data_IF_403080533938
#
_entry.id   IF_403080533938
#
_cell.length_a   1.000
_cell.length_b   1.000
_cell.length_c   1.000
_cell.angle_alpha   90.00
_cell.angle_beta   90.00
_cell.angle_gamma   90.00
#
_symmetry.space_group_name_H-M   'P 1'
#
loop_
_entity.id
_entity.type
_entity.pdbx_description
1 polymer ?
#
# COMPACT_ATOMS: atom_id res chain seq x y z
N UNK A 1 -9.40 -19.97 -11.55
CA UNK A 1 -8.18 -20.19 -11.53
C UNK A 1 -7.46 -18.53 -10.01
N UNK A 2 -7.95 -19.14 -9.01
CA UNK A 2 -7.44 -18.91 -7.65
C UNK A 2 -6.19 -19.52 -7.08
N UNK A 3 -5.22 -19.26 -7.10
CA UNK A 3 -4.22 -20.55 -6.43
C UNK A 3 -3.80 -19.59 -5.39
N UNK A 4 -3.15 -18.92 -5.18
CA UNK A 4 -3.03 -17.66 -3.74
C UNK A 4 -2.95 -16.96 -3.58
N UNK A 5 -4.32 -16.75 -2.70
CA UNK A 5 -4.76 -15.53 -1.52
C UNK A 5 -3.70 -15.35 -0.75
N UNK A 6 -3.00 -15.66 -0.33
CA UNK A 6 -1.68 -15.07 0.50
C UNK A 6 -0.71 -14.33 -0.55
N UNK A 7 -0.42 -14.03 -1.54
CA UNK A 7 0.39 -13.40 -1.96
C UNK A 7 0.06 -12.12 -2.98
N UNK A 8 -1.94 -11.60 -2.81
CA UNK A 8 -1.78 -10.69 -3.00
C UNK A 8 -1.74 -9.51 -1.94
N UNK A 9 -1.69 -9.46 -0.94
CA UNK A 9 -1.60 -8.71 0.73
C UNK A 9 -0.01 -8.56 0.31
N UNK A 10 0.94 -9.44 0.62
CA UNK A 10 2.21 -9.09 0.41
C UNK A 10 2.78 -8.44 -0.93
N UNK A 11 1.79 -8.73 -1.53
CA UNK A 11 2.35 -7.52 -2.83
C UNK A 11 2.12 -6.24 -2.30
N UNK A 12 0.96 -6.05 -2.06
CA UNK A 12 0.30 -4.44 -1.70
C UNK A 12 0.97 -3.97 -0.96
N UNK A 13 1.59 -5.02 0.43
CA UNK A 13 2.58 -3.79 1.63
C UNK A 13 4.09 -3.81 0.89
N UNK A 14 4.31 -4.66 -0.25
CA UNK A 14 6.07 -4.36 -0.82
C UNK A 14 5.79 -3.33 -1.33
N UNK A 15 3.98 -3.32 -2.14
CA UNK A 15 4.01 -1.67 -3.35
C UNK A 15 4.02 -0.80 -2.25
N UNK A 16 3.26 -0.62 -1.00
CA UNK A 16 3.40 0.66 -0.08
C UNK A 16 4.80 0.78 0.83
N UNK A 17 5.82 -0.47 1.18
CA UNK A 17 7.12 -0.16 1.49
C UNK A 17 8.09 0.13 0.09
N UNK A 18 7.53 0.08 -1.55
CA UNK A 18 8.45 0.77 -2.59
C UNK A 18 8.22 2.03 -2.41
N UNK A 19 6.84 2.48 -1.95
CA UNK A 19 6.97 4.10 -2.29
C UNK A 19 7.19 4.96 -0.87
N UNK A 20 7.30 4.73 0.40
CA UNK A 20 7.37 5.02 1.77
C UNK A 20 8.67 4.55 2.35
N UNK A 21 9.53 4.15 2.18
CA UNK A 21 10.76 3.68 2.31
C UNK A 21 11.44 4.96 1.78
N UNK A 22 11.78 4.78 0.37
CA UNK A 22 12.90 5.84 -0.66
C UNK A 22 12.40 7.04 -0.07
N UNK A 23 10.84 7.56 0.49
CA UNK A 23 10.27 9.30 0.92
C UNK A 23 11.06 8.78 2.10
N UNK A 24 11.08 8.28 2.78
CA UNK A 24 11.55 7.85 5.09
C UNK A 24 13.20 8.78 4.85
N UNK A 25 13.65 7.81 3.52
CA UNK A 25 15.35 8.28 3.65
C UNK A 25 15.41 9.70 2.47
N UNK A 26 14.79 9.98 1.89
CA UNK A 26 14.72 11.48 1.91
C UNK A 26 14.31 12.30 2.83
N UNK A 27 13.42 12.06 3.51
CA UNK A 27 12.76 13.03 4.80
C UNK A 27 14.13 13.11 5.98
N UNK A 28 15.12 11.87 6.32
CA UNK A 28 15.68 11.74 6.95
C UNK A 28 17.03 11.92 6.58
N UNK A 29 17.50 12.02 5.28
CA UNK A 29 18.91 12.65 5.10
C UNK A 29 18.96 13.79 5.10
N UNK A 30 20.35 14.17 6.22
CA UNK A 30 20.96 15.62 6.88
C UNK A 30 21.37 16.62 6.06
N UNK A 31 21.29 16.75 4.34
CA UNK A 31 21.53 17.12 3.41
C UNK A 31 20.83 17.46 2.02
N UNK A 32 21.66 17.69 0.63
CA UNK A 32 20.62 17.71 -0.30
C UNK A 32 20.57 15.77 -0.23
N UNK A 33 19.23 15.44 -0.83
CA UNK A 33 18.59 14.09 -1.24
C UNK A 33 20.14 13.59 -2.75
N UNK A 34 21.03 12.17 -2.15
CA UNK A 34 21.44 12.45 -3.74
C UNK A 34 20.93 11.91 -4.46
N UNK A 35 21.30 11.64 -5.97
CA UNK A 35 20.16 11.26 -6.97
C UNK A 35 20.02 9.83 -7.15
N UNK A 36 21.17 9.05 -6.61
CA UNK A 36 20.43 7.84 -6.43
C UNK A 36 18.96 7.81 -5.60
N UNK A 37 19.09 8.17 -4.41
CA UNK A 37 17.87 8.10 -3.76
C UNK A 37 16.76 8.88 -4.03
N UNK A 38 17.04 9.67 -5.13
CA UNK A 38 16.10 10.17 -5.83
C UNK A 38 15.11 9.43 -7.00
N UNK A 39 16.02 8.63 -7.20
CA UNK A 39 15.64 7.73 -8.93
C UNK A 39 15.42 6.59 -8.16
N UNK A 40 15.23 6.32 -6.30
CA UNK A 40 15.11 5.07 -6.01
C UNK A 40 13.41 5.53 -5.21
N UNK A 41 13.17 6.83 -5.06
CA UNK A 41 11.71 7.67 -4.86
C UNK A 41 11.15 7.25 -5.83
N UNK A 42 11.82 8.17 -7.49
CA UNK A 42 10.84 7.78 -8.71
C UNK A 42 10.36 6.82 -9.04
N UNK A 43 10.53 5.59 -9.36
CA UNK A 43 10.88 4.31 -9.02
C UNK A 43 9.73 3.36 -8.05
N UNK A 44 10.30 4.18 -6.88
CA UNK A 44 9.25 3.95 -5.96
C UNK A 44 7.48 4.37 -5.95
N UNK A 45 7.43 5.43 -6.95
CA UNK A 45 6.54 6.58 -6.75
C UNK A 45 5.43 5.52 -8.10
N UNK A 46 6.33 5.48 -9.26
CA UNK A 46 5.82 4.46 -10.32
C UNK A 46 5.02 3.11 -9.88
N UNK A 47 5.29 2.65 -9.08
CA UNK A 47 4.43 1.36 -8.76
C UNK A 47 2.97 2.17 -7.74
N UNK A 48 2.92 2.97 -7.84
CA UNK A 48 1.33 3.61 -7.95
C UNK A 48 0.71 3.11 -8.95
N UNK A 49 0.77 3.24 -10.32
CA UNK A 49 0.00 3.03 -11.53
C UNK A 49 -0.48 0.96 -11.37
N UNK A 50 0.64 -0.12 -10.51
CA UNK A 50 0.41 -1.26 -10.75
C UNK A 50 -0.58 -1.35 -9.54
N UNK A 51 -0.45 -0.54 -7.90
CA UNK A 51 -0.79 -0.51 -7.10
C UNK A 51 -2.38 -0.42 -7.46
N UNK A 52 -3.06 0.78 -8.16
CA UNK A 52 -4.26 1.35 -8.30
C UNK A 52 -4.80 0.20 -8.95
N UNK A 53 -3.97 -1.02 -9.92
CA UNK A 53 -4.98 -1.94 -10.67
C UNK A 53 -5.35 -3.33 -9.57
N UNK A 54 -4.58 -3.22 -8.48
CA UNK A 54 -4.70 -4.33 -7.25
C UNK A 54 -6.20 -3.40 -6.43
N UNK A 55 -6.27 -2.20 -6.60
CA UNK A 55 -7.07 -1.76 -5.71
C UNK A 55 -8.66 -1.75 -6.11
N UNK A 56 -8.76 -1.45 -7.61
CA UNK A 56 -9.95 -1.50 -7.86
C UNK A 56 -10.31 -3.89 -7.85
N UNK A 57 -9.34 -4.03 -8.44
CA UNK A 57 -9.32 -5.68 -8.57
C UNK A 57 -9.55 -6.28 -7.19
N UNK A 58 -9.53 -5.73 -5.85
CA UNK A 58 -10.47 -6.12 -4.06
C UNK A 58 -11.61 -5.21 -4.24
N UNK A 59 -11.95 -4.15 -4.74
CA UNK A 59 -13.16 -3.64 -4.81
C UNK A 59 -14.12 -4.66 -5.44
N UNK A 60 -13.35 -4.93 -6.85
CA UNK A 60 -14.87 -5.89 -7.33
C UNK A 60 -14.83 -7.22 -7.10
N UNK A 61 -14.00 -8.03 -6.40
CA UNK A 61 -13.80 -9.22 -6.15
C UNK A 61 -14.81 -8.97 -4.47
N UNK A 62 -15.13 -7.98 -3.74
CA UNK A 62 -16.31 -7.89 -2.58
C UNK A 62 -17.56 -7.76 -3.35
N UNK A 63 -17.69 -6.60 -4.40
CA UNK A 63 -19.11 -6.06 -4.83
C UNK A 63 -19.64 -7.26 -6.03
N UNK A 64 -21.26 -7.53 -5.64
CA UNK A 64 -21.87 -8.04 -6.82
C UNK A 64 -21.69 -7.82 -8.18
N UNK A 65 -21.91 -8.62 -9.33
CA UNK A 65 -21.66 -7.21 -10.99
C UNK A 65 -22.29 -6.54 -11.05
N UNK A 66 -23.70 -5.86 -10.67
CA UNK A 66 -24.70 -4.74 -10.67
C UNK A 66 -23.69 -3.14 -9.64
N UNK A 67 -23.21 -3.77 -8.76
CA UNK A 67 -22.75 -2.37 -8.05
C UNK A 67 -21.09 -2.77 -8.16
N UNK A 68 -20.51 -2.88 -9.44
CA UNK A 68 -18.98 -2.64 -9.53
C UNK A 68 -18.61 -1.19 -9.88
N UNK A 69 -19.37 -0.69 -10.76
CA UNK A 69 -19.07 0.45 -11.19
C UNK A 69 -19.36 1.27 -10.03
N UNK A 70 -19.95 1.35 -8.67
CA UNK A 70 -19.82 2.01 -7.49
C UNK A 70 -18.81 2.07 -6.82
N UNK A 71 -18.78 0.63 -7.09
CA UNK A 71 -17.47 0.20 -6.27
C UNK A 71 -15.73 1.03 -6.23
N UNK A 72 -15.71 0.82 -7.95
CA UNK A 72 -14.84 1.41 -8.51
C UNK A 72 -15.22 3.18 -8.25
N UNK A 73 -16.10 3.82 -8.06
CA UNK A 73 -16.06 5.08 -7.62
C UNK A 73 -15.79 5.53 -6.56
N UNK A 74 -15.90 4.84 -5.56
CA UNK A 74 -16.14 5.20 -4.27
C UNK A 74 -14.18 4.86 -3.79
N UNK A 75 -13.90 3.54 -4.53
CA UNK A 75 -11.84 3.88 -4.58
C UNK A 75 -11.05 4.89 -5.46
N UNK A 76 -11.95 5.60 -6.00
CA UNK A 76 -11.45 6.63 -6.85
C UNK A 76 -11.78 7.80 -5.96
N UNK A 77 -12.87 8.08 -5.89
CA UNK A 77 -13.34 9.10 -4.52
C UNK A 77 -12.63 8.82 -2.99
N UNK A 78 -12.54 8.10 -3.16
CA UNK A 78 -10.71 7.98 -1.46
C UNK A 78 -9.53 8.37 -2.03
N UNK A 79 -9.14 7.86 -3.24
CA UNK A 79 -7.82 8.42 -2.98
C UNK A 79 -8.06 9.71 -4.12
N UNK A 80 -8.78 10.30 -4.64
CA UNK A 80 -8.47 11.78 -5.00
C UNK A 80 -8.58 12.88 -4.00
N UNK A 81 -9.12 12.24 -3.00
CA UNK A 81 -9.53 13.16 -1.62
C UNK A 81 -8.53 13.33 -1.27
N UNK A 82 -8.07 12.18 -0.68
CA UNK A 82 -6.76 11.61 -0.29
C UNK A 82 -5.48 12.83 -0.61
N UNK A 83 -5.46 13.02 -2.09
CA UNK A 83 -4.70 13.65 -3.16
C UNK A 83 -4.70 15.18 -2.65
N UNK A 84 -6.06 15.29 -2.83
CA UNK A 84 -6.28 16.84 -2.28
C UNK A 84 -6.34 17.28 -0.67
N UNK A 85 -6.41 16.33 0.30
CA UNK A 85 -6.25 16.69 1.23
C UNK A 85 -4.65 16.53 1.70
N UNK A 86 -3.61 16.01 0.83
CA UNK A 86 -2.25 16.17 1.24
C UNK A 86 -2.06 17.36 0.92
N UNK A 87 -2.29 17.74 -0.66
CA UNK A 87 -2.14 19.05 -1.27
C UNK A 87 -2.49 20.31 -0.71
N UNK A 88 -2.97 19.88 0.02
CA UNK A 88 -3.55 21.09 0.45
C UNK A 88 -2.83 21.28 1.79
N UNK A 89 -2.63 20.11 2.77
CA UNK A 89 -2.13 20.56 3.88
C UNK A 89 -0.42 20.72 3.90
N UNK A 90 -0.30 20.49 2.44
CA UNK A 90 1.09 21.06 2.38
C UNK A 90 1.34 21.95 2.17
N UNK A 91 0.36 22.93 1.43
CA UNK A 91 0.32 24.06 0.85
C UNK A 91 0.26 24.82 2.56
N UNK A 92 -0.67 24.39 3.33
CA UNK A 92 -0.66 25.38 4.62
C UNK A 92 0.27 25.20 5.44
N UNK A 93 1.16 24.38 5.14
CA UNK A 93 2.46 23.91 6.28
C UNK A 93 4.01 24.65 5.36
N UNK A 94 3.69 25.21 4.27
CA UNK A 94 4.78 25.85 3.51
C UNK A 94 4.07 27.77 3.95
N UNK A 95 2.83 27.96 3.60
CA UNK A 95 2.08 29.22 3.86
C UNK A 95 2.75 29.72 5.40
N UNK A 96 2.26 28.46 6.48
CA UNK A 96 2.77 28.44 7.89
C UNK A 96 4.12 28.90 8.23
N UNK A 97 5.17 28.27 7.09
CA UNK A 97 6.43 28.07 7.46
C UNK A 97 7.21 29.44 6.87
N UNK A 98 6.45 30.05 5.92
CA UNK A 98 7.10 31.67 5.88
C UNK A 98 6.45 32.18 4.41
N UNK A 99 6.09 33.15 4.02
CA UNK A 99 6.08 34.65 2.86
C UNK A 99 6.60 34.38 2.04
N UNK A 100 7.67 33.51 1.19
CA UNK A 100 8.13 33.55 -0.41
C UNK A 100 8.68 32.55 -1.02
N UNK A 101 9.99 33.56 -2.24
CA UNK A 101 10.36 32.24 -2.58
C UNK A 101 11.46 31.74 -2.12
N UNK A 102 11.99 32.09 -0.88
CA UNK A 102 13.13 31.52 0.05
C UNK A 102 12.91 30.64 0.59
N UNK A 103 12.10 29.75 0.53
CA UNK A 103 11.67 28.43 1.09
C UNK A 103 13.22 27.72 1.32
N UNK A 104 13.73 27.48 2.32
CA UNK A 104 14.91 26.61 3.21
C UNK A 104 14.54 24.91 3.34
N UNK A 105 15.77 24.02 2.60
CA UNK A 105 15.32 22.62 2.07
C UNK A 105 14.13 22.18 3.81
N UNK A 106 15.02 22.93 5.21
CA UNK A 106 13.72 22.41 6.10
C UNK A 106 12.48 22.50 6.44
N UNK A 107 12.10 23.57 5.64
CA UNK A 107 10.81 23.90 5.50
C UNK A 107 10.14 22.88 4.23
N UNK A 108 10.83 23.08 3.50
CA UNK A 108 10.34 21.82 2.17
C UNK A 108 9.89 20.56 2.87
N UNK A 109 10.92 19.90 3.70
CA UNK A 109 10.97 18.64 4.21
C UNK A 109 9.60 18.40 5.18
N UNK A 110 9.10 19.79 5.96
CA UNK A 110 8.23 19.30 7.05
C UNK A 110 7.30 19.45 6.08
N UNK A 111 7.07 20.49 5.38
CA UNK A 111 5.84 20.20 4.21
C UNK A 111 5.67 18.76 3.95
N UNK A 112 6.70 18.62 3.11
CA UNK A 112 7.01 17.03 2.79
C UNK A 112 6.43 16.14 3.84
N UNK A 113 6.80 15.77 5.03
CA UNK A 113 6.27 15.44 5.66
C UNK A 113 5.00 15.27 6.39
N UNK A 114 3.85 15.95 6.09
CA UNK A 114 2.61 15.82 5.90
C UNK A 114 2.15 14.79 5.63
N UNK A 115 2.58 13.95 4.57
CA UNK A 115 2.45 12.88 4.05
C UNK A 115 2.18 11.71 4.35
N UNK A 116 3.43 11.28 6.01
CA UNK A 116 3.74 10.24 6.32
C UNK A 116 2.46 10.01 7.43
N UNK A 117 1.66 11.00 8.09
CA UNK A 117 0.31 10.93 8.65
C UNK A 117 -0.83 10.12 7.80
N UNK A 118 -1.34 10.73 6.43
CA UNK A 118 -1.82 9.87 5.72
C UNK A 118 -1.28 8.52 4.77
N UNK A 119 -0.29 8.40 4.68
CA UNK A 119 0.24 6.93 4.73
C UNK A 119 0.31 5.89 5.35
N UNK A 120 0.04 6.47 7.44
CA UNK A 120 -0.06 6.22 8.45
C UNK A 120 -1.84 5.66 8.50
N UNK A 121 -2.41 6.30 8.19
CA UNK A 121 -4.00 6.25 7.94
C UNK A 121 -3.75 5.35 7.23
N UNK A 122 -3.56 5.14 5.73
CA UNK A 122 -3.76 4.39 4.60
C UNK A 122 -3.48 2.78 5.24
N UNK A 123 -2.64 2.65 5.82
CA UNK A 123 -1.35 1.48 5.94
C UNK A 123 -3.03 0.90 7.90
N UNK A 124 -2.91 1.92 8.69
CA UNK A 124 -3.76 1.62 9.85
C UNK A 124 -5.17 0.95 8.87
N UNK A 125 -5.86 1.78 8.23
CA UNK A 125 -7.06 1.62 7.76
C UNK A 125 -6.82 -0.09 7.17
N UNK A 126 -5.71 -0.46 6.39
CA UNK A 126 -5.46 -1.49 5.48
C UNK A 126 -5.24 -2.71 6.69
N UNK A 127 -4.69 -2.48 7.65
CA UNK A 127 -4.96 -2.82 8.38
C UNK A 127 -5.79 -3.49 9.64
N UNK A 128 -6.92 -2.64 9.94
CA UNK A 128 -8.44 -2.86 10.01
C UNK A 128 -9.12 -3.17 9.29
N UNK A 129 -8.65 -3.14 8.50
CA UNK A 129 -9.84 -3.71 7.22
C UNK A 129 -9.57 -5.17 7.32
N UNK A 130 -8.33 -5.51 7.18
CA UNK A 130 -8.05 -6.79 7.03
C UNK A 130 -8.48 -7.96 8.29
N UNK A 131 -8.57 -7.09 9.34
CA UNK A 131 -8.83 -7.64 10.82
C UNK A 131 -10.69 -7.99 10.51
N UNK A 132 -11.14 -6.73 9.84
CA UNK A 132 -12.71 -6.90 9.50
C UNK A 132 -12.79 -7.85 8.86
N UNK A 133 -12.24 -7.64 7.55
CA UNK A 133 -12.47 -8.97 6.41
C UNK A 133 -12.48 -10.08 6.76
N UNK A 134 -11.58 -10.55 7.56
CA UNK A 134 -11.29 -12.54 8.14
C UNK A 134 -12.67 -12.14 8.60
N UNK A 135 -13.29 -11.96 9.93
CA UNK A 135 -14.18 -11.95 10.64
C UNK A 135 -15.13 -12.18 10.25
N UNK A 136 -15.70 -11.62 8.93
CA UNK A 136 -16.76 -11.54 7.99
C UNK A 136 -16.51 -12.72 6.69
N UNK A 137 -15.41 -12.96 6.38
CA UNK A 137 -15.50 -14.27 6.23
C UNK A 137 -15.40 -15.23 6.78
N UNK A 138 -15.36 -15.41 7.83
CA UNK A 138 -15.45 -16.52 9.15
C UNK A 138 -16.45 -16.75 9.46
N UNK A 139 -17.61 -15.58 9.34
CA UNK A 139 -19.16 -15.67 9.75
C UNK A 139 -19.74 -15.87 8.86
N UNK A 140 -19.49 -16.14 7.50
CA UNK A 140 -19.54 -16.42 6.04
C UNK A 140 -19.66 -18.38 5.61
N UNK A 141 -19.00 -19.09 6.55
CA UNK A 141 -18.35 -19.84 6.07
C UNK A 141 -17.01 -20.62 5.81
N UNK A 142 -16.46 -19.34 5.50
CA UNK A 142 -15.16 -19.39 4.54
C UNK A 142 -13.95 -18.97 5.55
N UNK A 143 -13.75 -20.23 6.25
CA UNK A 143 -12.05 -20.47 6.45
C UNK A 143 -11.05 -19.83 6.21
N UNK A 144 -10.57 -19.16 6.42
CA UNK A 144 -8.90 -18.26 5.53
C UNK A 144 -8.21 -19.09 6.76
N UNK A 145 -6.99 -20.02 6.25
CA UNK A 145 -6.23 -20.63 7.35
C UNK A 145 -5.26 -19.83 7.72
N UNK A 146 -4.78 -19.66 9.18
CA UNK A 146 -3.69 -18.94 9.51
C UNK A 146 -2.72 -19.00 8.58
N UNK A 147 -1.77 -17.91 8.65
CA UNK A 147 -0.39 -17.93 7.35
C UNK A 147 0.99 -19.43 8.07
N UNK A 148 0.80 -20.02 9.36
CA UNK A 148 1.61 -20.78 9.49
C UNK A 148 1.19 -22.08 8.96
N UNK A 149 -0.62 -22.22 8.78
CA UNK A 149 -0.70 -23.45 8.30
C UNK A 149 -0.78 -23.39 6.91
N UNK A 150 -0.74 -22.80 5.99
CA UNK A 150 -0.84 -22.87 4.67
C UNK A 150 0.73 -23.01 4.30
N UNK A 151 1.77 -22.13 5.20
CA UNK A 151 3.53 -22.78 4.96
C UNK A 151 3.37 -24.01 5.54
N UNK A 152 3.28 -24.56 6.41
CA UNK A 152 3.30 -26.29 6.62
C UNK A 152 2.66 -27.35 5.82
N UNK A 153 1.98 -26.66 5.17
CA UNK A 153 1.35 -27.47 3.66
C UNK A 153 1.96 -27.53 2.64
N UNK A 154 1.99 -26.18 2.51
CA UNK A 154 3.32 -26.14 1.47
C UNK A 154 4.52 -26.87 0.99
N UNK A 155 5.20 -26.79 2.49
CA UNK A 155 6.67 -27.83 2.72
C UNK A 155 6.67 -28.95 2.80
N UNK A 156 5.39 -29.55 3.56
CA UNK A 156 4.91 -30.90 3.36
C UNK A 156 4.61 -31.16 1.84
N UNK A 157 4.35 -30.79 1.18
CA UNK A 157 3.34 -30.68 -0.48
C UNK A 157 5.16 -31.15 -1.51
N UNK A 158 5.81 -30.08 -0.84
CA UNK A 158 7.29 -30.06 -1.38
C UNK A 158 7.84 -30.97 -1.20
N UNK A 159 8.26 -31.77 0.78
CA UNK A 159 8.76 -33.04 0.52
C UNK A 159 8.49 -33.94 0.11
N UNK A 160 6.70 -34.17 -0.38
CA UNK A 160 6.45 -35.61 -0.75
C UNK A 160 6.49 -35.90 -2.49
N UNK A 161 6.90 -34.81 -2.81
CA UNK A 161 7.13 -34.62 -4.15
C UNK A 161 8.73 -35.37 -4.49
N UNK A 162 9.75 -35.06 -3.83
CA UNK A 162 10.96 -35.01 -3.56
C UNK A 162 11.13 -36.93 -3.15
N UNK A 163 10.13 -37.15 -2.75
CA UNK A 163 9.90 -38.81 -2.13
C UNK A 163 9.07 -40.00 -3.29
N UNK A 164 8.97 -39.21 -4.23
CA UNK A 164 8.66 -40.85 -5.73
C UNK A 164 9.93 -41.12 -6.07
N UNK A 165 10.32 -42.30 -6.05
CA UNK A 165 10.91 -42.95 -6.87
C UNK A 165 10.81 -42.88 -8.81
N UNK A 166 11.77 -42.46 -9.02
CA UNK A 166 11.56 -42.82 -10.60
C UNK A 166 11.25 -43.74 -10.97
N UNK A 167 10.61 -44.77 -11.05
CA UNK A 167 10.47 -45.91 -11.84
C UNK A 167 11.68 -46.37 -12.60
#
# INVERSE_FOLDING_TARGET
MQRHPLRRSNLVLAMVAAGLVPWLLVLLWPGPAPLWLLVALCAGLAVGGPGSAIGFDFARTFNPGHRLGAANAVVNLGGFTACVIATQLIGLVLDAAGDGPDYTLGQFRLAMAVQLPLYAVGIVGMYLTRGRARRVLAAQGQVVPPWREALRREWRARTRGLNRPRV
#
